data_IF_300874089892
#
_entry.id   IF_300874089892
#
_cell.length_a   1.000
_cell.length_b   1.000
_cell.length_c   1.000
_cell.angle_alpha   90.00
_cell.angle_beta   90.00
_cell.angle_gamma   90.00
#
_symmetry.space_group_name_H-M   'P 1'
#
loop_
_entity.id
_entity.type
_entity.pdbx_description
1 polymer ?
#
# COMPACT_ATOMS: atom_id res chain seq x y z
N UNK A 1 27.76 -32.72 1.46
CA UNK A 1 27.16 -32.61 3.05
C UNK A 1 28.24 -31.45 3.57
N UNK A 2 29.28 -31.07 3.16
CA UNK A 2 29.98 -29.58 4.03
C UNK A 2 29.17 -28.50 3.68
N UNK A 3 28.19 -27.97 2.52
CA UNK A 3 27.75 -27.09 2.31
C UNK A 3 26.49 -26.80 3.52
N UNK A 4 26.09 -27.92 3.94
CA UNK A 4 24.37 -27.98 5.17
C UNK A 4 25.14 -28.16 6.20
N UNK A 5 26.46 -28.74 6.61
CA UNK A 5 26.86 -28.49 8.24
C UNK A 5 28.06 -27.02 8.26
N UNK A 6 28.23 -25.86 6.97
CA UNK A 6 28.58 -24.86 7.30
C UNK A 6 27.38 -23.94 7.62
N UNK A 7 26.50 -24.27 6.70
CA UNK A 7 25.09 -23.28 6.62
C UNK A 7 24.98 -23.69 8.67
N UNK A 8 24.62 -24.90 8.85
CA UNK A 8 24.36 -24.82 10.36
C UNK A 8 25.27 -24.27 11.66
N UNK A 9 26.51 -24.74 11.29
CA UNK A 9 27.00 -23.55 12.28
C UNK A 9 27.41 -21.87 12.23
N UNK A 10 26.78 -21.52 11.23
CA UNK A 10 26.53 -20.24 10.84
C UNK A 10 25.54 -19.70 11.52
N UNK A 11 24.63 -20.72 11.47
CA UNK A 11 22.86 -20.46 12.45
C UNK A 11 23.42 -20.36 13.77
N UNK A 12 23.93 -21.33 14.32
CA UNK A 12 24.44 -21.74 15.34
C UNK A 12 25.03 -20.53 16.24
N UNK A 13 25.90 -20.31 15.26
CA UNK A 13 27.10 -18.94 15.73
C UNK A 13 25.94 -17.64 16.24
N UNK A 14 25.43 -17.20 15.07
CA UNK A 14 24.11 -16.48 15.06
C UNK A 14 23.17 -16.47 16.53
N UNK A 15 22.61 -17.48 16.31
CA UNK A 15 21.51 -18.00 17.47
C UNK A 15 22.62 -17.60 18.77
N UNK A 16 23.46 -17.92 18.53
CA UNK A 16 24.64 -18.40 20.32
C UNK A 16 25.56 -16.24 20.37
N UNK A 17 25.20 -15.62 19.24
CA UNK A 17 25.66 -14.25 19.80
C UNK A 17 24.82 -13.65 20.79
N UNK A 18 25.79 -12.91 21.78
CA UNK A 18 24.87 -11.92 22.66
C UNK A 18 24.21 -11.49 22.59
N UNK A 19 23.67 -10.64 21.24
CA UNK A 19 22.99 -9.99 20.61
C UNK A 19 21.52 -10.44 20.52
N UNK A 20 21.50 -11.89 19.59
CA UNK A 20 20.14 -12.87 19.40
C UNK A 20 19.86 -13.39 20.88
N UNK A 21 20.80 -13.51 21.93
CA UNK A 21 20.03 -13.65 23.54
C UNK A 21 19.33 -12.97 23.87
N UNK A 22 19.68 -11.44 23.99
CA UNK A 22 19.35 -10.72 24.50
C UNK A 22 17.70 -10.29 23.87
N UNK A 23 17.50 -10.84 22.15
CA UNK A 23 16.38 -10.15 21.55
C UNK A 23 15.59 -11.47 22.28
N UNK A 24 15.92 -12.51 22.20
CA UNK A 24 14.91 -13.86 22.37
C UNK A 24 13.85 -13.67 23.28
N UNK A 25 13.58 -12.78 24.63
CA UNK A 25 12.37 -12.28 25.00
C UNK A 25 11.68 -11.66 24.33
N UNK A 26 12.03 -10.71 23.46
CA UNK A 26 11.87 -9.85 22.74
C UNK A 26 11.21 -10.43 21.41
N UNK A 27 11.44 -11.71 20.82
CA UNK A 27 11.11 -12.18 19.61
C UNK A 27 10.28 -13.35 19.89
N UNK A 28 10.19 -13.67 21.42
CA UNK A 28 9.01 -14.34 21.89
C UNK A 28 7.42 -13.94 22.21
N UNK A 29 8.12 -12.38 22.32
CA UNK A 29 6.65 -11.90 22.59
C UNK A 29 6.03 -11.07 21.07
N UNK A 30 6.76 -10.86 21.07
CA UNK A 30 6.41 -10.56 19.41
C UNK A 30 5.61 -11.79 18.89
N UNK A 31 6.15 -12.65 18.51
CA UNK A 31 5.84 -13.85 17.98
C UNK A 31 4.23 -13.99 18.78
N UNK A 32 4.31 -14.29 20.51
CA UNK A 32 3.10 -14.50 20.85
C UNK A 32 2.20 -13.12 20.52
N UNK A 33 1.98 -11.85 20.13
CA UNK A 33 1.38 -10.77 20.12
C UNK A 33 1.50 -10.77 18.48
N UNK A 34 1.46 -11.70 18.04
CA UNK A 34 1.95 -11.54 16.83
C UNK A 34 1.02 -10.54 15.59
N UNK A 35 -0.36 -10.83 15.28
CA UNK A 35 -1.12 -10.19 15.02
C UNK A 35 -1.35 -8.90 15.16
N UNK A 36 -1.48 -8.41 17.21
CA UNK A 36 -1.50 -6.97 17.49
C UNK A 36 0.05 -6.13 16.97
N UNK A 37 0.86 -6.94 17.36
CA UNK A 37 1.89 -6.08 16.40
C UNK A 37 1.64 -5.70 15.09
N UNK A 38 1.37 -6.73 13.96
CA UNK A 38 1.13 -6.00 12.82
C UNK A 38 0.05 -5.22 12.88
N UNK A 39 -0.63 -5.33 13.51
CA UNK A 39 -2.24 -4.33 13.72
C UNK A 39 -1.49 -2.66 14.35
N UNK A 40 -0.64 -2.65 14.68
CA UNK A 40 0.08 -1.38 15.35
C UNK A 40 0.97 -1.35 14.44
N UNK A 41 1.64 -1.88 13.42
CA UNK A 41 2.63 -1.85 12.18
C UNK A 41 1.71 -1.30 11.41
N UNK A 42 1.04 -1.50 11.13
CA UNK A 42 -0.15 -0.95 9.93
C UNK A 42 -0.59 0.59 10.68
N UNK A 43 -1.24 0.65 11.42
CA UNK A 43 -1.89 1.39 12.03
C UNK A 43 -0.71 2.52 12.19
N UNK A 44 0.76 2.68 12.35
CA UNK A 44 1.93 3.04 12.47
C UNK A 44 2.35 3.78 10.79
N UNK A 45 2.33 2.81 10.16
CA UNK A 45 2.64 2.92 8.40
C UNK A 45 1.59 3.96 8.12
N UNK A 46 0.37 3.59 8.28
CA UNK A 46 -0.88 4.48 7.96
C UNK A 46 -0.55 5.90 8.55
N UNK A 47 -0.32 6.31 9.62
CA UNK A 47 -0.59 7.36 10.21
C UNK A 47 0.96 8.06 9.61
N UNK A 48 2.37 7.39 9.38
CA UNK A 48 3.53 8.18 8.56
C UNK A 48 2.90 8.31 6.84
N UNK A 49 1.99 7.54 6.13
CA UNK A 49 1.94 7.77 5.09
C UNK A 49 1.41 9.18 5.03
N UNK A 50 0.67 9.65 6.08
CA UNK A 50 -1.10 10.47 5.88
C UNK A 50 -0.11 11.89 6.18
N UNK A 51 1.00 11.88 7.00
CA UNK A 51 1.89 12.96 7.98
C UNK A 51 2.31 13.34 6.41
N UNK A 52 3.20 12.57 5.84
CA UNK A 52 3.74 12.65 4.46
C UNK A 52 3.09 13.02 3.81
N UNK A 53 1.96 12.94 2.98
CA UNK A 53 1.01 13.31 2.33
C UNK A 53 0.12 14.58 2.49
N UNK A 54 0.12 15.20 3.97
CA UNK A 54 -0.49 16.30 4.67
C UNK A 54 0.58 16.79 4.27
N UNK A 55 2.08 16.60 4.66
CA UNK A 55 3.44 17.79 4.87
C UNK A 55 2.56 18.05 6.96
N UNK A 56 2.37 17.58 7.50
CA UNK A 56 1.71 17.88 8.54
C UNK A 56 1.86 16.84 9.61
N UNK A 57 2.55 16.64 10.82
CA UNK A 57 1.81 15.70 11.47
C UNK A 57 0.85 15.95 12.52
N UNK A 58 0.39 17.14 12.46
CA UNK A 58 -0.86 17.57 13.37
C UNK A 58 -1.81 17.23 12.25
N UNK A 59 -1.63 17.77 11.09
CA UNK A 59 -2.98 17.27 10.19
C UNK A 59 -3.05 15.75 9.98
N UNK A 60 -2.00 15.01 10.20
CA UNK A 60 -2.24 13.81 10.08
C UNK A 60 -2.72 12.51 11.71
N UNK A 61 -2.79 13.47 12.65
CA UNK A 61 -3.68 13.36 13.95
C UNK A 61 -4.85 14.03 13.86
N UNK A 62 -5.26 15.48 13.14
CA UNK A 62 -6.91 15.21 13.45
C UNK A 62 -7.58 14.31 12.13
N UNK A 63 -6.68 14.05 11.27
CA UNK A 63 -7.60 13.31 10.15
C UNK A 63 -7.73 12.03 11.17
N UNK A 64 -7.06 11.14 11.58
CA UNK A 64 -7.11 9.71 12.62
C UNK A 64 -8.13 10.22 13.60
N UNK A 65 -7.99 11.20 14.16
CA UNK A 65 -8.95 11.50 15.01
C UNK A 65 -10.43 12.04 14.81
N UNK A 66 -10.32 12.85 13.73
CA UNK A 66 -11.45 13.35 12.69
C UNK A 66 -12.63 12.37 12.89
N UNK A 67 -11.73 11.39 11.48
CA UNK A 67 -12.24 10.38 10.58
C UNK A 67 -11.75 8.83 11.35
N UNK A 68 -11.62 8.45 12.83
CA UNK A 68 -11.33 7.17 13.09
C UNK A 68 -11.29 5.80 12.25
N UNK A 69 -12.87 5.63 11.94
CA UNK A 69 -13.15 4.68 11.02
C UNK A 69 -12.18 4.62 9.95
N UNK A 70 -12.63 5.93 9.11
CA UNK A 70 -11.53 5.44 7.50
C UNK A 70 -9.99 5.61 8.04
N UNK A 71 -9.38 6.16 9.16
CA UNK A 71 -8.21 5.97 9.34
C UNK A 71 -7.68 3.92 9.74
N UNK A 72 -8.94 3.88 9.93
CA UNK A 72 -9.08 2.23 10.76
C UNK A 72 -9.08 1.22 9.50
N UNK A 73 -9.79 1.86 8.53
CA UNK A 73 -10.35 1.03 7.12
C UNK A 73 -8.56 1.22 7.04
N UNK A 74 -8.37 1.97 6.18
CA UNK A 74 -6.80 2.13 5.73
C UNK A 74 -5.74 1.48 5.95
N UNK A 75 -5.89 1.70 7.39
CA UNK A 75 -4.90 0.50 8.36
C UNK A 75 -5.28 -0.80 8.24
N UNK A 76 -6.31 -0.90 8.24
CA UNK A 76 -6.92 -2.22 7.96
C UNK A 76 -6.41 -3.31 6.34
N UNK A 77 -6.43 -2.18 5.91
CA UNK A 77 -6.06 -2.38 4.09
C UNK A 77 -4.34 -2.50 3.99
N UNK A 78 -3.56 -2.35 5.08
CA UNK A 78 -2.41 -1.99 4.92
C UNK A 78 -1.69 -3.44 5.60
N UNK A 79 -2.92 -4.14 6.54
CA UNK A 79 -2.83 -5.04 7.87
C UNK A 79 -3.23 -6.24 7.25
N UNK A 80 -3.69 -6.34 6.12
CA UNK A 80 -4.15 -7.64 5.30
C UNK A 80 -2.88 -7.76 4.45
N UNK A 81 -2.35 -6.70 4.15
CA UNK A 81 -1.30 -6.89 2.71
C UNK A 81 -0.14 -7.19 3.71
N UNK A 82 0.44 -7.28 4.63
CA UNK A 82 1.21 -8.00 5.79
C UNK A 82 0.85 -9.19 6.02
N UNK A 83 0.01 -9.61 6.15
CA UNK A 83 -0.67 -11.52 6.76
C UNK A 83 0.38 -11.93 5.47
N UNK A 84 0.61 -11.16 4.45
CA UNK A 84 1.21 -12.23 3.64
C UNK A 84 3.00 -12.85 3.94
N UNK A 85 3.49 -11.67 4.76
CA UNK A 85 4.16 -12.46 5.68
C UNK A 85 4.39 -13.50 6.25
N UNK A 86 3.11 -14.39 6.34
CA UNK A 86 2.88 -15.82 7.20
C UNK A 86 3.15 -16.89 6.05
N UNK A 87 3.10 -16.46 5.18
CA UNK A 87 3.17 -17.16 4.23
C UNK A 87 4.80 -17.57 3.27
N UNK A 88 5.41 -16.64 4.04
CA UNK A 88 7.08 -16.90 3.67
C UNK A 88 7.39 -17.26 4.69
N UNK A 89 8.72 -18.07 4.92
CA UNK A 89 9.67 -18.43 5.98
C UNK A 89 10.34 -16.96 6.47
N UNK A 90 10.48 -16.13 5.78
CA UNK A 90 11.58 -14.70 6.14
C UNK A 90 10.42 -13.60 6.25
N UNK A 91 9.76 -13.84 7.50
CA UNK A 91 8.74 -12.79 7.44
C UNK A 91 9.18 -11.63 8.13
N UNK A 92 10.03 -11.59 9.16
CA UNK A 92 10.44 -9.82 9.04
C UNK A 92 11.25 -9.61 7.65
N UNK A 93 11.72 -9.74 6.99
CA UNK A 93 12.08 -9.27 5.79
C UNK A 93 10.90 -9.06 4.77
N UNK A 94 9.87 -9.70 4.55
CA UNK A 94 8.41 -9.47 4.26
C UNK A 94 7.70 -8.56 4.33
N UNK A 95 7.63 -8.19 5.55
CA UNK A 95 7.35 -7.25 6.50
C UNK A 95 7.83 -5.90 5.96
N UNK A 96 9.44 -5.93 6.32
CA UNK A 96 9.73 -4.82 6.04
C UNK A 96 9.40 -4.63 4.31
N UNK A 97 9.52 -4.90 3.44
CA UNK A 97 9.22 -4.77 2.30
C UNK A 97 8.21 -4.46 1.63
N UNK A 98 6.87 -5.08 2.53
CA UNK A 98 5.48 -4.86 2.54
C UNK A 98 5.47 -3.10 2.68
N UNK A 99 6.02 -2.77 4.37
CA UNK A 99 6.06 -1.47 4.71
C UNK A 99 6.52 -0.61 3.96
N UNK A 100 8.32 -0.83 3.68
CA UNK A 100 8.84 -0.22 2.83
C UNK A 100 7.71 0.50 1.06
N UNK A 101 7.08 -0.50 1.06
CA UNK A 101 6.22 -0.32 -1.02
C UNK A 101 4.81 0.62 -0.51
N UNK A 102 4.48 0.70 0.93
CA UNK A 102 3.57 1.27 1.55
C UNK A 102 4.17 2.60 1.86
N UNK A 103 5.18 2.68 2.40
CA UNK A 103 5.98 4.10 2.63
C UNK A 103 5.97 4.78 1.51
N UNK A 104 7.07 3.92 0.53
CA UNK A 104 7.13 4.31 -1.00
C UNK A 104 6.13 5.14 -1.70
N UNK A 105 4.62 4.80 -1.63
CA UNK A 105 3.86 5.18 -1.86
C UNK A 105 3.51 6.11 -1.24
N UNK A 106 3.59 6.56 -0.27
CA UNK A 106 3.49 7.59 0.30
C UNK A 106 4.16 8.81 0.27
N UNK A 107 5.38 8.45 0.51
CA UNK A 107 6.43 9.58 -0.09
C UNK A 107 6.29 9.98 -1.67
N UNK A 108 5.97 9.21 -2.29
CA UNK A 108 5.81 9.53 -4.14
C UNK A 108 4.49 10.42 -4.11
N UNK A 109 3.47 9.86 -2.91
CA UNK A 109 2.12 10.98 -2.96
C UNK A 109 2.45 12.47 -2.89
N UNK A 110 3.20 12.16 -1.50
CA UNK A 110 3.69 13.68 -0.74
C UNK A 110 4.43 14.08 -2.10
N UNK A 111 5.45 13.72 -2.71
CA UNK A 111 5.98 14.74 -3.36
C UNK A 111 5.34 15.45 -4.58
N UNK A 112 4.29 14.01 -5.07
CA UNK A 112 3.33 14.84 -5.98
C UNK A 112 2.41 16.06 -5.72
N UNK A 113 1.92 15.76 -4.09
CA UNK A 113 1.23 17.03 -3.79
C UNK A 113 1.97 18.11 -3.51
N UNK A 114 3.28 18.54 -3.28
CA UNK A 114 3.94 19.49 -3.24
C UNK A 114 4.30 19.82 -4.76
N UNK A 115 4.59 19.42 -5.48
CA UNK A 115 4.59 20.17 -6.90
C UNK A 115 3.48 19.88 -7.49
N UNK A 116 2.21 18.92 -7.53
CA UNK A 116 1.00 19.51 -8.40
C UNK A 116 -0.86 19.34 -6.90
N UNK A 117 -1.52 20.11 -7.86
CA UNK A 117 -2.29 19.71 -7.04
C UNK A 117 -3.35 17.66 -6.70
N UNK A 118 -2.80 17.09 -7.59
CA UNK A 118 -3.40 15.84 -7.79
C UNK A 118 -2.78 15.03 -7.14
N UNK A 119 -3.02 14.32 -6.47
CA UNK A 119 -2.74 12.79 -5.90
C UNK A 119 -1.95 11.98 -6.82
N UNK A 120 -1.12 11.33 -6.18
CA UNK A 120 -0.60 9.59 -6.68
C UNK A 120 -1.55 8.60 -7.18
N UNK A 121 -2.12 8.38 -8.33
CA UNK A 121 -2.93 7.57 -8.70
C UNK A 121 -2.50 6.40 -9.58
N UNK A 122 -3.30 5.34 -9.92
CA UNK A 122 -2.80 4.32 -11.10
C UNK A 122 -2.57 4.66 -12.49
N UNK A 123 -3.57 5.92 -12.71
CA UNK A 123 -2.89 6.47 -13.84
C UNK A 123 -1.90 7.31 -14.38
N UNK A 124 -0.82 7.61 -13.10
CA UNK A 124 0.33 7.81 -13.20
C UNK A 124 1.42 7.11 -13.03
N UNK A 125 1.01 5.62 -13.09
CA UNK A 125 1.48 4.22 -13.00
C UNK A 125 1.78 4.17 -14.68
N UNK A 126 0.35 4.27 -15.21
CA UNK A 126 0.23 3.88 -16.73
C UNK A 126 1.33 4.87 -17.71
N UNK A 127 1.20 6.38 -17.39
CA UNK A 127 1.53 7.35 -18.38
C UNK A 127 3.07 7.61 -17.73
N UNK A 128 3.45 6.60 -16.33
CA UNK A 128 5.15 6.08 -16.35
C UNK A 128 5.59 5.07 -17.32
N UNK A 129 5.10 4.22 -17.29
CA UNK A 129 5.20 3.29 -18.65
C UNK A 129 4.68 3.68 -19.97
N UNK A 130 4.19 4.32 -20.25
CA UNK A 130 3.73 4.76 -21.23
C UNK A 130 5.29 6.01 -22.15
N UNK A 131 5.52 6.74 -20.81
CA UNK A 131 6.65 7.90 -20.84
C UNK A 131 7.77 7.65 -20.86
N UNK A 132 8.32 6.02 -20.37
CA UNK A 132 9.57 5.52 -20.68
C UNK A 132 10.64 5.91 -21.84
N UNK A 133 10.15 6.15 -22.73
CA UNK A 133 10.35 6.67 -23.80
C UNK A 133 10.89 8.17 -23.89
N UNK A 134 10.08 8.98 -23.04
CA UNK A 134 10.36 10.44 -22.73
C UNK A 134 11.16 10.89 -21.45
N UNK A 135 11.49 9.64 -21.36
CA UNK A 135 12.71 9.67 -19.98
C UNK A 135 13.92 10.80 -20.63
N UNK A 136 14.77 9.71 -21.21
CA UNK A 136 15.84 10.80 -21.97
C UNK A 136 15.72 12.51 -22.05
N UNK A 137 14.23 13.15 -22.65
CA UNK A 137 13.96 14.22 -22.31
C UNK A 137 14.16 14.60 -21.00
N UNK A 138 13.72 14.22 -19.95
CA UNK A 138 13.66 14.53 -18.69
C UNK A 138 14.74 14.67 -18.16
N UNK A 139 15.57 13.58 -18.24
CA UNK A 139 16.65 13.39 -17.13
C UNK A 139 18.08 13.95 -17.74
N UNK A 140 19.14 14.58 -17.09
CA UNK A 140 20.65 14.41 -17.49
C UNK A 140 21.18 13.14 -17.80
N UNK A 141 22.02 13.01 -18.41
CA UNK A 141 22.89 11.33 -18.90
C UNK A 141 23.57 11.52 -16.97
N UNK A 142 23.77 12.24 -16.75
CA UNK A 142 24.29 11.60 -15.22
C UNK A 142 23.02 11.06 -14.40
N UNK A 143 21.85 11.54 -14.27
CA UNK A 143 20.90 10.83 -13.49
C UNK A 143 20.55 9.59 -14.13
N UNK A 144 20.52 9.48 -15.37
CA UNK A 144 20.50 7.97 -15.78
C UNK A 144 21.28 7.52 -15.92
N UNK A 145 22.45 7.69 -15.92
CA UNK A 145 23.82 6.52 -15.27
C UNK A 145 23.57 6.66 -13.55
N UNK A 146 23.00 7.31 -13.03
CA UNK A 146 22.75 7.12 -11.55
C UNK A 146 21.45 6.15 -11.34
N UNK A 147 20.14 6.12 -12.01
CA UNK A 147 19.66 5.39 -12.17
C UNK A 147 20.23 3.87 -12.34
N UNK A 148 20.50 4.26 -13.55
CA UNK A 148 21.27 2.82 -14.20
C UNK A 148 22.12 1.60 -13.43
N UNK A 149 22.59 2.43 -12.43
CA UNK A 149 23.76 1.64 -11.63
C UNK A 149 23.08 1.55 -9.99
N UNK A 150 21.96 2.81 -9.69
CA UNK A 150 21.52 2.64 -8.56
C UNK A 150 20.51 1.72 -8.47
N UNK A 151 19.44 1.21 -9.08
CA UNK A 151 18.51 0.49 -9.44
C UNK A 151 18.98 -1.33 -9.52
N UNK A 152 20.15 -1.35 -10.42
CA UNK A 152 20.40 -2.53 -9.86
C UNK A 152 21.08 -3.09 -8.35
N UNK A 153 22.25 -1.62 -8.21
CA UNK A 153 22.53 -1.85 -6.68
C UNK A 153 21.79 -2.18 -5.32
N UNK A 154 20.71 -1.49 -5.51
CA UNK A 154 19.58 -1.47 -4.58
C UNK A 154 18.85 -2.98 -4.69
N UNK A 155 18.60 -3.64 -6.05
CA UNK A 155 18.30 -5.01 -6.14
C UNK A 155 19.42 -6.03 -5.58
N UNK A 156 20.50 -5.83 -5.39
CA UNK A 156 21.30 -6.54 -5.31
C UNK A 156 21.59 -6.44 -3.73
N UNK A 157 21.50 -5.34 -3.16
CA UNK A 157 21.23 -5.09 -1.54
C UNK A 157 19.98 -5.64 -1.20
N UNK A 158 19.26 -5.86 -1.44
CA UNK A 158 17.59 -6.40 -1.52
C UNK A 158 17.89 -7.89 -1.07
N UNK A 159 18.52 -8.33 -2.36
CA UNK A 159 19.10 -10.19 -2.62
C UNK A 159 19.70 -10.07 -0.54
N UNK A 160 20.45 -9.69 -1.20
CA UNK A 160 21.63 -9.94 0.14
C UNK A 160 21.10 -9.42 1.31
N UNK A 161 19.64 -8.67 1.50
CA UNK A 161 19.46 -8.79 2.47
C UNK A 161 18.60 -10.17 3.08
N UNK A 162 17.48 -10.40 1.72
CA UNK A 162 16.93 -11.18 2.09
C UNK A 162 17.58 -12.78 2.10
N UNK A 163 18.80 -13.16 1.62
CA UNK A 163 19.52 -14.28 1.94
C UNK A 163 20.36 -14.17 3.29
N UNK A 164 20.21 -12.70 4.12
CA UNK A 164 20.84 -11.95 5.30
C UNK A 164 19.59 -12.38 6.19
N UNK A 165 18.66 -12.56 6.03
CA UNK A 165 17.27 -12.17 6.64
C UNK A 165 16.72 -13.70 7.88
N UNK A 166 16.84 -14.02 9.25
CA UNK A 166 16.23 -15.01 9.94
C UNK A 166 15.29 -15.51 9.07
N UNK A 167 15.23 -17.13 9.23
CA UNK A 167 14.29 -17.84 8.94
C UNK A 167 13.28 -17.95 10.42
N UNK A 168 12.35 -18.02 9.75
CA UNK A 168 11.23 -18.81 11.16
C UNK A 168 10.92 -20.33 10.72
N UNK A 169 12.09 -20.57 12.21
CA UNK A 169 12.21 -22.34 12.32
C UNK A 169 11.02 -22.85 12.98
N UNK A 170 9.85 -22.26 13.10
CA UNK A 170 8.42 -23.38 13.53
C UNK A 170 7.89 -24.06 12.52
N UNK A 171 7.30 -25.01 12.46
CA UNK A 171 6.36 -25.59 11.77
C UNK A 171 5.50 -24.32 10.75
N UNK A 172 6.07 -25.04 9.00
CA UNK A 172 4.85 -23.69 8.36
C UNK A 172 3.62 -24.72 8.33
N UNK A 173 2.22 -24.38 8.59
CA UNK A 173 1.62 -24.51 7.87
C UNK A 173 0.89 -23.84 6.89
N UNK A 174 1.39 -24.03 5.26
CA UNK A 174 1.47 -22.96 4.49
C UNK A 174 0.07 -23.08 4.21
N UNK A 175 -0.81 -24.12 4.12
CA UNK A 175 -2.13 -24.51 3.50
C UNK A 175 -3.10 -23.83 4.24
N UNK A 176 -3.34 -23.95 5.44
CA UNK A 176 -4.01 -23.25 6.25
C UNK A 176 -3.67 -21.72 6.55
N UNK A 177 -2.71 -21.46 6.33
CA UNK A 177 -2.38 -19.82 6.22
C UNK A 177 -2.53 -19.13 4.95
N UNK A 178 -2.62 -19.75 3.77
CA UNK A 178 -2.76 -19.25 2.56
C UNK A 178 -4.42 -19.02 2.40
N UNK A 179 -5.15 -20.65 3.35
CA UNK A 179 -6.71 -19.85 3.55
C UNK A 179 -6.85 -18.78 4.43
N UNK A 180 -6.08 -18.72 5.20
CA UNK A 180 -6.71 -17.37 5.97
C UNK A 180 -6.41 -16.13 5.58
N UNK A 181 -5.22 -15.99 4.47
CA UNK A 181 -4.89 -14.63 3.85
C UNK A 181 -5.90 -14.48 2.58
N UNK A 182 -6.13 -15.66 1.94
CA UNK A 182 -7.41 -15.65 1.31
C UNK A 182 -8.79 -14.83 1.58
N UNK A 183 -9.13 -15.45 2.70
CA UNK A 183 -10.11 -15.55 3.00
C UNK A 183 -10.17 -13.95 3.94
N UNK A 184 -9.15 -13.54 4.55
CA UNK A 184 -8.95 -11.99 5.21
C UNK A 184 -9.13 -11.22 3.57
N UNK A 185 -8.36 -11.38 2.79
CA UNK A 185 -8.63 -10.71 1.64
C UNK A 185 -9.65 -10.45 1.07
N UNK A 186 -10.47 -11.45 0.71
CA UNK A 186 -12.07 -11.80 0.42
C UNK A 186 -12.50 -11.14 1.74
N UNK A 187 -11.95 -11.35 2.76
CA UNK A 187 -13.23 -10.68 3.98
C UNK A 187 -12.98 -9.25 4.23
N UNK A 188 -11.82 -8.62 3.97
CA UNK A 188 -11.59 -7.38 3.16
C UNK A 188 -12.68 -6.63 2.41
N UNK A 189 -12.75 -7.01 0.94
CA UNK A 189 -13.29 -6.71 0.05
C UNK A 189 -14.87 -6.64 0.31
N UNK A 190 -15.43 -7.56 1.22
CA UNK A 190 -16.81 -7.62 1.76
C UNK A 190 -16.76 -6.23 2.78
N UNK A 191 -15.91 -6.14 3.78
CA UNK A 191 -15.63 -4.58 4.52
C UNK A 191 -16.01 -3.47 3.35
N UNK A 192 -15.35 -3.60 2.49
CA UNK A 192 -15.29 -2.37 1.98
C UNK A 192 -16.58 -2.54 0.87
N UNK A 193 -17.68 -2.99 0.77
CA UNK A 193 -19.53 -3.02 0.41
C UNK A 193 -20.08 -2.45 1.52
N UNK A 194 -19.14 -2.86 2.90
CA UNK A 194 -20.27 -2.23 3.75
C UNK A 194 -20.21 -0.83 4.11
N UNK A 195 -18.43 -0.88 3.88
CA UNK A 195 -17.80 0.64 4.12
C UNK A 195 -18.81 1.69 3.37
N UNK A 196 -18.89 1.23 1.96
CA UNK A 196 -19.65 2.02 1.02
C UNK A 196 -20.95 2.36 1.66
N UNK A 197 -22.13 1.48 1.57
CA UNK A 197 -22.46 0.83 2.18
C UNK A 197 -23.00 2.33 3.59
N UNK A 198 -22.30 1.92 4.28
CA UNK A 198 -22.16 2.73 5.86
C UNK A 198 -22.16 4.69 5.14
N UNK A 199 -21.48 4.65 3.98
CA UNK A 199 -20.74 5.90 4.02
C UNK A 199 -19.52 6.83 4.39
N UNK A 200 -19.07 5.56 4.78
CA UNK A 200 -17.49 5.66 5.47
C UNK A 200 -16.30 6.13 4.63
N UNK A 201 -16.34 5.30 3.56
CA UNK A 201 -16.18 5.73 2.08
C UNK A 201 -16.93 5.75 0.96
N UNK A 202 -16.21 6.33 -0.11
CA UNK A 202 -17.09 6.50 -1.30
C UNK A 202 -16.26 5.72 -2.90
N UNK A 203 -16.92 5.17 -3.53
CA UNK A 203 -16.08 4.90 -4.66
C UNK A 203 -16.21 5.97 -5.59
N UNK A 204 -17.20 6.63 -5.44
CA UNK A 204 -17.22 8.12 -6.90
C UNK A 204 -16.21 9.36 -6.14
N UNK A 205 -15.30 9.31 -6.91
CA UNK A 205 -14.33 10.84 -6.54
C UNK A 205 -14.97 11.92 -7.65
N UNK A 206 -15.90 12.68 -7.30
CA UNK A 206 -16.00 13.95 -7.73
C UNK A 206 -14.88 14.56 -8.06
N UNK A 207 -14.31 14.64 -7.27
CA UNK A 207 -12.20 15.75 -6.93
C UNK A 207 -11.47 14.56 -6.51
N UNK A 208 -10.49 13.83 -7.59
CA UNK A 208 -9.50 13.06 -6.94
C UNK A 208 -8.72 13.93 -5.44
N UNK A 209 -9.01 14.83 -5.56
CA UNK A 209 -7.29 15.32 -4.45
C UNK A 209 -8.65 16.06 -3.25
N UNK A 210 -9.85 15.87 -3.03
CA UNK A 210 -10.11 16.17 -1.99
C UNK A 210 -10.76 14.26 -1.69
N UNK A 211 -10.91 13.69 -2.56
CA UNK A 211 -11.36 12.30 -1.94
C UNK A 211 -9.83 11.48 -1.40
N UNK A 212 -8.85 11.74 -1.26
CA UNK A 212 -7.50 11.52 -1.12
C UNK A 212 -7.37 12.38 0.53
N UNK A 213 -7.95 13.53 0.36
CA UNK A 213 -7.98 14.05 2.20
C UNK A 213 -8.95 13.18 2.85
N UNK A 214 -10.53 13.29 2.17
CA UNK A 214 -10.94 12.28 3.06
C UNK A 214 -11.00 11.15 3.59
N UNK A 215 -10.21 9.88 2.46
CA UNK A 215 -10.78 8.40 2.46
C UNK A 215 -9.07 8.26 2.62
N UNK A 216 -7.97 9.08 2.67
CA UNK A 216 -6.33 8.93 2.50
C UNK A 216 -5.73 7.94 1.59
N UNK A 217 -4.64 7.95 1.65
CA UNK A 217 -3.55 7.24 0.09
C UNK A 217 -4.24 5.78 0.02
N UNK A 218 -4.32 4.65 1.07
CA UNK A 218 -4.37 3.63 0.59
C UNK A 218 -5.39 2.89 -0.32
N UNK A 219 -6.84 3.98 0.38
CA UNK A 219 -7.82 3.29 -0.04
C UNK A 219 -7.86 3.65 -1.63
N UNK A 220 -7.76 5.10 -1.42
CA UNK A 220 -7.88 5.94 -3.03
C UNK A 220 -7.26 4.92 -3.75
N UNK A 221 -5.47 5.28 -3.70
CA UNK A 221 -4.95 4.63 -4.82
C UNK A 221 -5.11 3.50 -4.63
N UNK A 222 -5.86 2.34 -3.84
CA UNK A 222 -6.29 0.71 -4.41
C UNK A 222 -7.35 0.74 -5.40
N UNK A 223 -8.40 1.68 -4.92
CA UNK A 223 -9.41 1.81 -6.04
C UNK A 223 -9.05 2.63 -7.34
N UNK A 224 -8.08 3.56 -6.93
CA UNK A 224 -7.60 3.54 -8.82
C UNK A 224 -6.89 2.69 -9.52
N UNK A 225 -6.26 1.51 -8.84
CA UNK A 225 -5.62 0.47 -9.55
C UNK A 225 -7.02 -0.58 -10.13
N UNK A 226 -8.28 -0.90 -9.51
CA UNK A 226 -9.19 -1.31 -9.50
C UNK A 226 -10.43 -0.58 -11.08
N UNK A 227 -10.22 0.94 -10.23
CA UNK A 227 -11.42 1.46 -11.46
C UNK A 227 -10.93 2.21 -12.23
N UNK A 228 -10.44 1.26 -13.53
CA UNK A 228 -9.65 1.81 -14.55
C UNK A 228 -9.96 2.26 -15.79
N UNK A 229 -11.74 3.11 -15.20
CA UNK A 229 -12.35 4.27 -16.21
C UNK A 229 -13.41 4.94 -15.28
N UNK A 230 -13.92 6.12 -15.61
CA UNK A 230 -15.29 6.41 -15.76
C UNK A 230 -16.27 5.32 -15.46
N UNK A 231 -16.83 4.75 -14.82
CA UNK A 231 -18.17 3.72 -14.97
C UNK A 231 -19.27 4.84 -15.64
N UNK A 232 -19.93 4.31 -16.85
CA UNK A 232 -20.71 5.03 -17.44
C UNK A 232 -21.78 4.71 -16.62
N UNK A 233 -22.43 5.96 -16.15
CA UNK A 233 -23.34 5.91 -15.52
C UNK A 233 -24.50 5.22 -16.07
N UNK A 234 -24.79 4.27 -14.96
CA UNK A 234 -26.03 2.96 -15.37
C UNK A 234 -27.02 3.28 -16.49
N UNK A 235 -27.20 5.01 -16.00
CA UNK A 235 -28.11 5.21 -16.94
C UNK A 235 -27.59 6.13 -18.49
N UNK A 236 -26.92 5.54 -18.53
CA UNK A 236 -26.80 6.48 -20.23
C UNK A 236 -26.88 5.61 -21.46
N UNK A 237 -28.43 5.77 -21.28
CA UNK A 237 -29.42 5.09 -23.14
C UNK A 237 -29.03 6.52 -23.33
N UNK A 238 -29.31 6.34 -24.60
CA UNK A 238 -29.97 7.18 -25.71
C UNK A 238 -31.34 8.19 -25.52
N UNK A 239 -31.95 6.92 -24.56
CA UNK A 239 -33.60 7.74 -24.42
C UNK A 239 -33.26 9.26 -22.93
N UNK A 240 -32.58 8.93 -22.50
CA UNK A 240 -31.75 10.17 -21.01
C UNK A 240 -31.71 10.92 -22.07
N UNK A 241 -30.63 10.76 -22.69
CA UNK A 241 -30.06 11.78 -23.45
C UNK A 241 -30.69 12.67 -24.36
N UNK A 242 -31.60 11.98 -24.98
CA UNK A 242 -32.80 12.56 -25.78
C UNK A 242 -33.99 13.35 -24.62
N UNK A 243 -34.06 13.09 -23.45
CA UNK A 243 -34.63 13.85 -22.35
C UNK A 243 -34.64 14.46 -21.85
N UNK A 244 -32.99 14.62 -21.69
CA UNK A 244 -31.87 15.87 -21.44
C UNK A 244 -31.74 17.32 -22.30
N UNK A 245 -31.58 16.46 -23.84
CA UNK A 245 -31.76 17.70 -24.90
C UNK A 245 -33.27 18.29 -24.99
N UNK A 246 -34.28 17.16 -24.80
CA UNK A 246 -35.59 17.66 -24.94
C UNK A 246 -35.85 19.29 -24.15
N UNK A 247 -35.69 18.73 -22.54
CA UNK A 247 -35.92 19.46 -22.00
C UNK A 247 -35.21 20.87 -21.82
N UNK A 248 -33.97 20.57 -22.26
CA UNK A 248 -32.85 21.71 -22.55
C UNK A 248 -33.66 22.90 -23.81
N UNK A 249 -34.37 22.46 -24.59
CA UNK A 249 -35.08 23.22 -25.77
C UNK A 249 -36.46 23.63 -25.49
N UNK A 250 -37.02 22.93 -24.37
CA UNK A 250 -38.24 23.62 -23.93
C UNK A 250 -37.72 24.38 -22.71
N UNK A 251 -36.47 24.66 -22.26
CA UNK A 251 -36.27 25.86 -21.30
C UNK A 251 -36.00 27.19 -22.20
N UNK A 252 -35.12 26.81 -23.20
CA UNK A 252 -34.38 28.22 -23.91
C UNK A 252 -35.91 28.70 -25.06
N UNK A 253 -36.79 27.91 -25.08
CA UNK A 253 -38.22 28.33 -26.04
C UNK A 253 -39.12 29.21 -24.80
N UNK A 254 -39.15 29.49 -23.79
CA UNK A 254 -40.21 29.82 -22.43
C UNK A 254 -39.07 31.19 -22.10
N UNK A 255 -37.89 31.36 -22.37
CA UNK A 255 -37.01 32.63 -22.05
C UNK A 255 -37.00 33.93 -23.25
#
# INVERSE_FOLDING_TARGET
KGRHERRERILEARRNSAFAKKMQPVYAFMNRFSLIFHALLACIINFVIEAISRHSVVAAWDYMTGTPLVFLYNAGMIFVTLLIAYLVRRRVFTRLIISALWLFLGVVNGVMLAKRVTPFNAQDLKTFTEGLSLFTNYFSVAELVMMGIGVPALLIWLVAMWRRAGQYEGKMHRIPMLIIVVAAFFGYSVLTNVAVDKRIISTYFGNIAFAYQDYGLPYCFSASLFNTGISEPNDYNKDTIEKITDNREMTESTS
#
